data_IF_790124378528
#
_entry.id   IF_790124378528
#
_cell.length_a   1.000
_cell.length_b   1.000
_cell.length_c   1.000
_cell.angle_alpha   90.00
_cell.angle_beta   90.00
_cell.angle_gamma   90.00
#
_symmetry.space_group_name_H-M   'P 1'
#
loop_
_entity.id
_entity.type
_entity.pdbx_description
1 polymer ?
#
# COMPACT_ATOMS: atom_id res chain seq x y z
N UNK A 1 -32.22 13.31 -12.78
CA UNK A 1 -31.34 11.92 -12.37
C UNK A 1 -30.01 12.49 -12.35
N UNK A 2 -29.53 11.35 -11.32
CA UNK A 2 -28.38 11.50 -10.73
C UNK A 2 -27.46 10.57 -11.81
N UNK A 3 -26.23 11.37 -12.41
CA UNK A 3 -25.75 10.66 -13.04
C UNK A 3 -24.49 10.22 -12.13
N UNK A 4 -24.19 8.64 -12.31
CA UNK A 4 -23.64 7.33 -11.81
C UNK A 4 -22.11 7.30 -12.50
N UNK A 5 -21.99 8.55 -13.40
CA UNK A 5 -20.70 9.02 -14.01
C UNK A 5 -19.69 9.11 -12.93
N UNK A 6 -18.49 8.91 -12.83
CA UNK A 6 -17.74 9.27 -11.78
C UNK A 6 -17.16 10.27 -11.59
N UNK A 7 -17.07 11.22 -10.81
CA UNK A 7 -16.34 12.84 -11.00
C UNK A 7 -15.17 12.72 -10.00
N UNK A 8 -14.26 13.99 -10.00
CA UNK A 8 -12.83 13.68 -9.68
C UNK A 8 -12.91 14.30 -8.43
N UNK A 9 -14.13 14.95 -8.02
CA UNK A 9 -14.26 15.40 -6.51
C UNK A 9 -14.50 14.01 -5.57
N UNK A 10 -15.03 12.86 -6.24
CA UNK A 10 -15.10 11.55 -5.47
C UNK A 10 -13.60 11.38 -5.01
N UNK A 11 -12.62 11.20 -5.61
CA UNK A 11 -11.42 11.02 -5.20
C UNK A 11 -10.74 9.73 -5.31
N UNK A 12 -11.59 8.91 -6.02
CA UNK A 12 -11.40 7.60 -6.15
C UNK A 12 -9.85 7.41 -7.25
N UNK A 13 -8.99 6.68 -6.65
CA UNK A 13 -7.59 6.19 -7.22
C UNK A 13 -7.98 4.65 -7.78
N UNK A 14 -6.89 4.25 -8.54
CA UNK A 14 -6.65 2.76 -8.58
C UNK A 14 -5.18 2.57 -8.24
N UNK A 15 -5.14 1.34 -7.81
CA UNK A 15 -3.53 0.29 -8.00
C UNK A 15 -3.11 0.30 -9.11
N UNK A 16 -1.89 0.65 -9.86
CA UNK A 16 -1.85 0.17 -11.09
C UNK A 16 -1.34 -1.41 -11.43
N UNK A 17 -1.32 -2.18 -9.93
CA UNK A 17 -1.19 -3.62 -9.42
C UNK A 17 -2.00 -4.34 -10.23
N UNK A 18 -3.37 -3.20 -10.04
CA UNK A 18 -5.18 -3.79 -9.81
C UNK A 18 -5.64 -4.05 -11.28
N UNK A 19 -5.41 -2.55 -12.13
CA UNK A 19 -5.79 -2.38 -13.25
C UNK A 19 -4.49 -3.33 -14.48
N UNK A 20 -3.66 -3.28 -14.01
CA UNK A 20 -3.03 -4.26 -14.79
C UNK A 20 -2.42 -5.38 -14.16
N UNK A 21 -3.39 -5.72 -13.61
CA UNK A 21 -3.05 -7.45 -13.03
C UNK A 21 -2.32 -8.48 -13.64
N UNK A 22 -0.86 -8.89 -13.48
CA UNK A 22 -0.42 -10.25 -14.08
C UNK A 22 -1.01 -11.15 -13.98
N UNK A 23 -1.97 -11.54 -12.96
CA UNK A 23 -2.04 -12.91 -12.51
C UNK A 23 -1.38 -13.95 -12.01
N UNK A 24 -1.08 -12.66 -11.08
CA UNK A 24 0.17 -13.15 -10.08
C UNK A 24 -0.67 -13.40 -8.56
N UNK A 25 -0.13 -13.80 -7.58
CA UNK A 25 -0.27 -13.49 -6.06
C UNK A 25 0.68 -14.23 -5.58
N UNK A 26 0.57 -14.22 -3.77
CA UNK A 26 1.38 -14.29 -3.20
C UNK A 26 2.10 -15.54 -3.18
N UNK A 27 1.96 -16.28 -3.23
CA UNK A 27 2.50 -17.70 -3.60
C UNK A 27 2.75 -18.23 -5.36
N UNK A 28 2.45 -17.35 -6.23
CA UNK A 28 2.80 -18.21 -7.69
C UNK A 28 3.27 -16.91 -8.70
N UNK A 29 3.87 -17.18 -9.82
CA UNK A 29 4.71 -16.34 -10.65
C UNK A 29 3.34 -15.55 -11.19
N UNK A 30 3.94 -14.66 -12.56
CA UNK A 30 3.21 -14.03 -13.24
C UNK A 30 2.45 -14.90 -14.59
N UNK A 31 1.59 -14.91 -14.80
CA UNK A 31 0.98 -15.27 -16.11
C UNK A 31 0.42 -14.66 -17.20
N UNK A 32 0.62 -13.41 -16.92
CA UNK A 32 0.22 -12.50 -17.97
C UNK A 32 1.55 -11.60 -18.27
N UNK A 33 1.67 -10.74 -19.54
CA UNK A 33 2.52 -9.67 -20.02
C UNK A 33 2.33 -8.60 -19.28
N UNK A 34 3.27 -7.66 -18.34
CA UNK A 34 3.15 -6.39 -18.08
C UNK A 34 2.38 -5.63 -19.39
N UNK A 35 0.97 -5.03 -18.56
CA UNK A 35 1.03 -3.61 -19.06
C UNK A 35 1.57 -2.57 -19.38
N UNK A 36 1.99 -1.88 -20.31
CA UNK A 36 2.55 -0.37 -20.34
C UNK A 36 2.02 0.47 -19.15
N UNK A 37 3.03 1.11 -18.35
CA UNK A 37 1.93 1.81 -16.91
C UNK A 37 1.47 2.92 -17.72
N UNK A 38 2.37 3.67 -18.79
CA UNK A 38 1.82 5.07 -19.53
C UNK A 38 0.62 4.77 -19.68
N UNK A 39 0.16 3.55 -20.55
CA UNK A 39 -0.78 3.77 -21.32
C UNK A 39 -2.47 3.65 -20.25
N UNK A 40 -1.61 2.62 -18.83
CA UNK A 40 -2.89 2.60 -18.11
C UNK A 40 -3.17 3.64 -16.80
N UNK A 41 -2.05 4.67 -16.94
CA UNK A 41 -2.63 5.85 -16.35
C UNK A 41 -3.30 6.71 -17.73
N UNK A 42 -3.07 6.47 -18.98
CA UNK A 42 -3.77 7.04 -19.93
C UNK A 42 -5.42 6.81 -20.05
N UNK A 43 -5.37 5.62 -19.88
CA UNK A 43 -7.18 4.72 -19.15
C UNK A 43 -7.62 5.32 -18.63
N UNK A 44 -7.14 4.60 -17.72
CA UNK A 44 -7.54 5.79 -16.11
C UNK A 44 -8.32 7.00 -16.44
N UNK A 45 -7.41 8.35 -16.67
CA UNK A 45 -7.44 9.59 -17.33
C UNK A 45 -8.77 9.41 -17.96
N UNK A 46 -8.85 9.02 -19.32
CA UNK A 46 -10.04 8.71 -20.13
C UNK A 46 -11.22 8.64 -19.58
N UNK A 47 -11.61 7.74 -18.23
CA UNK A 47 -12.85 7.44 -17.45
C UNK A 47 -12.80 8.60 -16.23
N UNK A 48 -12.07 10.01 -16.27
CA UNK A 48 -12.31 10.50 -15.00
C UNK A 48 -11.98 10.24 -13.52
N UNK A 49 -10.94 9.19 -13.32
CA UNK A 49 -10.75 8.81 -12.57
C UNK A 49 -9.46 9.92 -11.94
N UNK A 50 -9.73 10.36 -10.24
CA UNK A 50 -9.31 11.26 -9.72
C UNK A 50 -7.75 10.73 -9.73
N UNK A 51 -7.32 9.91 -9.51
CA UNK A 51 -5.58 9.33 -9.20
C UNK A 51 -5.04 7.89 -9.71
N UNK A 52 -4.40 7.50 -9.31
CA UNK A 52 -3.49 6.02 -9.68
C UNK A 52 -2.39 6.17 -8.23
N UNK A 53 -2.19 4.84 -7.77
CA UNK A 53 -1.52 4.57 -6.88
C UNK A 53 -0.27 3.27 -7.13
N UNK A 54 1.13 3.46 -6.91
CA UNK A 54 1.49 2.68 -7.21
C UNK A 54 2.96 1.56 -6.56
N UNK A 55 2.83 0.85 -6.68
CA UNK A 55 4.50 0.12 -6.23
C UNK A 55 5.79 0.43 -6.61
N UNK A 56 6.76 0.90 -6.40
CA UNK A 56 7.99 1.14 -7.35
C UNK A 56 8.12 0.41 -8.65
N UNK A 57 7.67 -0.90 -8.02
CA UNK A 57 7.98 -1.79 -9.67
C UNK A 57 6.98 -1.81 -10.81
N UNK A 58 5.73 -1.39 -10.35
CA UNK A 58 4.88 -1.39 -11.06
C UNK A 58 5.02 -0.24 -12.44
N UNK A 59 5.75 0.89 -11.70
CA UNK A 59 5.66 2.17 -12.72
C UNK A 59 7.71 1.75 -13.22
N UNK A 60 8.81 1.29 -12.46
CA UNK A 60 9.72 1.61 -12.77
C UNK A 60 10.39 -0.15 -12.94
N UNK A 61 10.86 -0.67 -14.03
CA UNK A 61 11.25 -2.19 -14.10
C UNK A 61 12.55 -2.03 -12.97
N UNK A 62 12.50 -3.09 -11.90
CA UNK A 62 13.38 -3.26 -11.14
C UNK A 62 14.90 -3.83 -11.62
N UNK A 63 16.07 -3.08 -11.26
CA UNK A 63 17.05 -2.88 -12.14
C UNK A 63 17.30 -2.08 -13.67
N UNK A 64 15.75 -0.92 -13.42
CA UNK A 64 16.50 -0.31 -15.16
C UNK A 64 17.16 1.01 -14.50
N UNK A 65 18.10 0.98 -15.92
CA UNK A 65 19.51 1.94 -16.08
C UNK A 65 18.44 3.41 -15.28
N UNK A 66 19.04 4.16 -15.37
CA UNK A 66 19.04 5.66 -14.82
C UNK A 66 18.34 6.11 -15.96
N UNK A 67 18.61 6.02 -17.23
CA UNK A 67 18.09 6.29 -18.21
C UNK A 67 16.62 6.43 -18.66
N UNK A 68 16.32 5.18 -18.30
CA UNK A 68 15.01 4.26 -18.72
C UNK A 68 14.15 4.41 -17.46
N UNK A 69 14.72 4.88 -16.41
CA UNK A 69 13.75 5.57 -15.55
C UNK A 69 13.44 6.95 -15.83
N UNK A 70 14.82 7.33 -15.89
CA UNK A 70 14.17 9.20 -16.29
C UNK A 70 13.35 9.15 -17.59
N UNK A 71 13.26 8.21 -18.43
CA UNK A 71 12.33 8.40 -19.60
C UNK A 71 10.87 7.95 -19.03
N UNK A 72 10.89 7.08 -18.20
CA UNK A 72 9.30 6.14 -17.81
C UNK A 72 9.20 7.89 -16.77
N UNK A 73 9.95 8.17 -15.90
CA UNK A 73 9.12 9.50 -15.05
C UNK A 73 8.63 10.79 -15.81
N UNK A 74 9.44 10.66 -16.84
CA UNK A 74 8.75 12.16 -18.26
C UNK A 74 7.75 11.89 -18.56
N UNK A 75 7.29 10.51 -18.71
CA UNK A 75 6.13 10.02 -19.64
C UNK A 75 5.11 10.08 -18.97
N UNK A 76 5.37 9.54 -18.02
CA UNK A 76 4.37 9.83 -16.47
C UNK A 76 3.78 11.27 -16.03
N UNK A 77 4.97 11.55 -15.63
CA UNK A 77 4.40 13.31 -15.90
C UNK A 77 3.76 13.75 -16.95
N UNK A 78 4.13 13.56 -18.11
CA UNK A 78 3.63 13.98 -19.34
C UNK A 78 1.71 13.19 -19.21
N UNK A 79 1.76 12.12 -18.86
CA UNK A 79 0.15 11.38 -19.37
C UNK A 79 -0.91 12.46 -18.00
N UNK A 80 -0.13 12.71 -16.91
CA UNK A 80 -0.42 13.17 -15.58
C UNK A 80 -0.50 14.51 -16.18
N UNK A 81 -0.43 15.41 -16.40
CA UNK A 81 -0.54 16.53 -16.81
C UNK A 81 -1.84 16.84 -18.28
N UNK A 82 -1.84 15.72 -19.08
CA UNK A 82 -3.10 15.35 -20.19
C UNK A 82 -4.24 15.04 -20.05
N UNK A 83 -3.98 14.42 -18.84
CA UNK A 83 -5.31 13.61 -18.89
C UNK A 83 -5.61 13.75 -17.58
N UNK A 84 -5.29 14.90 -16.74
CA UNK A 84 -5.24 15.57 -15.54
C UNK A 84 -5.47 14.83 -14.21
N UNK A 85 -4.78 13.46 -14.21
CA UNK A 85 -4.98 12.54 -13.54
C UNK A 85 -3.64 12.80 -12.27
N UNK A 86 -4.24 12.18 -10.95
CA UNK A 86 -2.85 12.54 -10.28
C UNK A 86 -2.02 11.28 -9.69
N UNK A 87 -0.93 11.52 -9.05
CA UNK A 87 -0.81 10.46 -7.84
C UNK A 87 -0.96 10.73 -6.71
N UNK A 88 -1.53 9.56 -6.53
CA UNK A 88 -2.52 9.94 -5.02
C UNK A 88 -2.29 8.95 -4.09
N UNK A 89 -1.15 8.17 -3.97
CA UNK A 89 -0.40 7.16 -3.07
C UNK A 89 0.66 6.54 -4.03
N UNK A 90 1.91 6.36 -3.36
CA UNK A 90 3.38 5.54 -3.56
C UNK A 90 2.71 4.14 -2.50
N UNK A 91 3.82 3.40 -2.52
CA UNK A 91 3.96 1.95 -1.78
C UNK A 91 5.00 1.41 -2.46
N UNK A 92 5.67 0.47 -1.50
CA UNK A 92 6.98 -0.14 -1.88
C UNK A 92 6.87 -1.79 -2.06
N UNK A 93 6.60 -2.49 -3.24
CA UNK A 93 7.03 -3.41 -2.83
C UNK A 93 7.84 -4.47 -2.49
N UNK A 94 7.76 -4.96 -1.33
CA UNK A 94 8.97 -5.39 -0.05
C UNK A 94 7.96 -6.95 0.26
N UNK A 95 7.94 -7.83 -0.88
CA UNK A 95 6.77 -8.94 -0.61
C UNK A 95 6.84 -9.40 -1.27
N UNK A 96 7.38 -9.49 -2.92
CA UNK A 96 7.46 -10.48 -4.07
C UNK A 96 8.44 -10.75 -4.28
N UNK A 97 9.86 -10.16 -3.75
CA UNK A 97 11.22 -10.48 -4.26
C UNK A 97 11.30 -11.72 -3.24
N UNK A 98 12.43 -12.73 -3.19
CA UNK A 98 12.64 -13.53 -3.05
C UNK A 98 13.38 -13.20 -1.61
N UNK A 99 14.38 -11.72 -1.60
CA UNK A 99 14.97 -11.29 -0.71
C UNK A 99 14.24 -11.16 0.55
N UNK A 100 13.22 -10.76 0.49
CA UNK A 100 12.23 -10.63 1.51
C UNK A 100 11.36 -11.59 2.34
N UNK A 101 11.21 -13.32 1.30
CA UNK A 101 10.53 -13.65 1.53
C UNK A 101 10.40 -14.14 3.37
N UNK A 102 11.51 -13.59 4.38
CA UNK A 102 11.50 -13.88 5.66
C UNK A 102 11.37 -11.94 6.12
N UNK A 103 10.76 -11.61 5.80
CA UNK A 103 10.26 -10.01 6.00
C UNK A 103 11.29 -9.11 5.05
N UNK A 104 10.99 -7.62 5.00
CA UNK A 104 11.74 -6.61 5.22
C UNK A 104 12.47 -6.12 6.04
N UNK A 105 11.82 -5.30 6.76
CA UNK A 105 12.04 -4.78 8.20
C UNK A 105 12.20 -5.56 9.26
N UNK A 106 11.49 -6.29 9.25
CA UNK A 106 11.57 -7.41 10.24
C UNK A 106 12.25 -8.89 9.60
N UNK A 107 12.88 -8.58 8.84
CA UNK A 107 13.93 -9.31 8.63
C UNK A 107 15.12 -10.00 9.49
N UNK A 108 15.75 -11.39 10.41
CA UNK A 108 16.98 -11.07 11.21
C UNK A 108 18.11 -10.56 10.03
N UNK A 109 18.33 -10.83 9.05
CA UNK A 109 19.14 -9.98 8.40
C UNK A 109 19.15 -8.77 8.15
N UNK A 110 20.25 -7.95 8.53
CA UNK A 110 20.69 -6.32 8.93
C UNK A 110 20.86 -6.18 7.47
N UNK A 111 21.28 -6.76 6.46
CA UNK A 111 21.72 -6.41 4.81
C UNK A 111 20.38 -6.47 4.21
N UNK A 112 19.25 -7.31 4.58
CA UNK A 112 18.13 -7.35 3.73
C UNK A 112 16.88 -6.13 4.77
N UNK A 113 17.26 -6.02 6.28
CA UNK A 113 16.79 -4.61 6.65
C UNK A 113 17.09 -2.75 5.61
N UNK A 114 18.58 -3.33 5.57
CA UNK A 114 19.29 -2.07 4.93
C UNK A 114 18.61 -2.04 3.58
N UNK A 115 18.52 -2.53 2.89
CA UNK A 115 18.60 -3.22 1.56
C UNK A 115 16.51 -2.10 1.56
N UNK A 116 15.81 -3.10 1.76
CA UNK A 116 14.61 -2.82 2.38
C UNK A 116 14.32 -0.78 2.62
N UNK A 117 15.31 -0.39 3.69
CA UNK A 117 14.88 1.12 3.70
C UNK A 117 15.75 1.69 2.23
N UNK A 118 16.83 1.30 1.62
CA UNK A 118 17.08 1.86 0.38
C UNK A 118 16.13 1.67 -0.59
N UNK A 119 15.43 0.78 -0.79
CA UNK A 119 13.97 0.73 -1.97
C UNK A 119 13.24 1.35 -1.60
N UNK A 120 12.47 1.42 -0.47
CA UNK A 120 11.59 2.39 0.29
C UNK A 120 12.07 3.94 0.30
N UNK A 121 13.29 4.67 0.56
CA UNK A 121 13.63 5.95 -0.09
C UNK A 121 13.71 5.92 -1.03
N UNK A 122 14.13 5.23 -2.08
CA UNK A 122 14.37 5.57 -3.65
C UNK A 122 12.87 5.79 -4.12
N UNK A 123 12.04 5.22 -3.93
CA UNK A 123 10.79 5.03 -3.69
C UNK A 123 9.68 6.29 -3.04
N UNK A 124 10.07 6.83 -2.07
CA UNK A 124 9.58 7.84 -1.47
C UNK A 124 10.50 9.20 -2.53
N UNK A 125 11.50 9.19 -2.76
CA UNK A 125 11.77 10.21 -3.38
C UNK A 125 10.72 10.15 -5.22
N UNK A 126 10.48 9.29 -5.60
CA UNK A 126 9.64 8.93 -6.77
C UNK A 126 8.44 9.69 -6.69
N UNK A 127 7.70 9.15 -5.21
CA UNK A 127 6.50 9.27 -5.04
C UNK A 127 6.20 11.06 -5.02
N UNK A 128 7.03 11.41 -4.10
CA UNK A 128 7.60 13.03 -3.85
C UNK A 128 7.74 13.93 -5.10
N UNK A 129 8.34 13.32 -5.99
CA UNK A 129 8.39 14.00 -7.86
C UNK A 129 7.21 14.06 -7.98
N UNK A 130 6.40 12.68 -8.16
CA UNK A 130 5.38 12.68 -8.76
C UNK A 130 3.86 13.19 -7.75
N UNK A 131 3.92 13.75 -7.00
CA UNK A 131 3.26 14.72 -6.30
C UNK A 131 2.33 13.73 -5.15
N UNK A 132 2.87 12.37 -4.80
CA UNK A 132 1.87 11.72 -4.26
C UNK A 132 1.73 12.48 -2.31
N UNK A 133 0.76 12.07 -1.90
CA UNK A 133 0.70 12.96 -0.38
C UNK A 133 0.58 11.45 0.38
N UNK A 134 -0.05 10.37 0.28
CA UNK A 134 -0.08 9.28 0.64
C UNK A 134 1.31 8.62 0.77
N UNK A 135 1.82 7.65 1.96
CA UNK A 135 2.82 6.60 1.41
C UNK A 135 2.47 5.60 2.31
N UNK A 136 2.15 4.09 1.39
CA UNK A 136 1.45 2.92 1.82
C UNK A 136 2.48 2.33 2.57
N UNK A 137 2.84 1.15 3.88
CA UNK A 137 3.05 0.01 4.46
C UNK A 137 2.57 -1.26 4.49
N UNK A 138 2.38 -2.10 3.30
CA UNK A 138 2.08 -3.14 3.53
C UNK A 138 3.13 -4.21 4.04
N UNK A 139 3.29 -4.71 5.05
CA UNK A 139 3.91 -5.35 5.50
C UNK A 139 3.03 -6.92 5.48
N UNK A 140 3.04 -7.32 3.60
CA UNK A 140 2.51 -8.65 4.07
C UNK A 140 3.49 -9.88 4.00
N UNK A 141 4.72 -9.56 4.55
CA UNK A 141 6.25 -10.48 4.68
C UNK A 141 6.52 -10.56 5.96
N UNK A 142 6.31 -9.32 6.96
CA UNK A 142 6.28 -8.83 8.00
C UNK A 142 5.42 -9.82 9.21
N UNK A 143 5.86 -10.78 9.14
CA UNK A 143 5.36 -11.80 9.78
C UNK A 143 5.99 -13.77 10.16
N UNK A 144 5.35 -14.21 10.56
CA UNK A 144 5.91 -16.13 10.80
C UNK A 144 5.07 -16.76 10.92
N UNK A 145 5.57 -17.87 10.64
CA UNK A 145 4.38 -19.37 10.31
C UNK A 145 4.95 -19.94 11.46
N UNK A 146 5.94 -19.69 12.75
CA UNK A 146 6.26 -20.48 13.58
C UNK A 146 7.04 -19.25 14.51
N UNK A 147 6.24 -19.19 16.21
CA UNK A 147 6.78 -18.03 16.93
C UNK A 147 8.02 -18.15 17.31
N UNK A 148 8.73 -19.58 17.14
CA UNK A 148 10.05 -20.64 18.26
C UNK A 148 10.87 -20.02 16.89
N UNK A 149 10.77 -19.02 15.46
CA UNK A 149 11.48 -18.99 14.84
C UNK A 149 11.71 -17.46 14.02
N UNK A 150 11.07 -16.93 15.16
CA UNK A 150 10.94 -15.39 14.99
C UNK A 150 9.99 -14.79 16.08
N UNK A 151 10.44 -14.01 16.97
CA UNK A 151 9.94 -13.60 17.95
C UNK A 151 9.15 -12.00 17.89
N UNK A 152 7.43 -11.74 18.34
CA UNK A 152 7.05 -10.70 17.99
C UNK A 152 7.88 -9.36 18.44
N UNK A 153 8.19 -9.85 19.83
CA UNK A 153 9.17 -8.41 20.17
C UNK A 153 9.91 -7.59 19.49
N UNK A 154 10.87 -8.85 19.14
CA UNK A 154 12.46 -8.02 18.19
C UNK A 154 11.82 -7.62 16.97
N UNK A 155 11.03 -8.32 16.34
CA UNK A 155 10.24 -8.10 14.58
C UNK A 155 9.57 -7.04 14.97
N UNK A 156 9.14 -6.10 15.82
CA UNK A 156 7.93 -4.87 16.36
C UNK A 156 9.25 -3.92 16.21
N UNK A 157 10.00 -4.05 17.25
CA UNK A 157 11.43 -3.50 17.23
C UNK A 157 12.22 -2.86 16.50
N UNK A 158 12.26 -4.03 15.57
CA UNK A 158 12.99 -3.61 14.12
C UNK A 158 12.14 -3.00 13.01
N UNK A 159 10.80 -2.96 13.49
CA UNK A 159 9.84 -2.65 12.42
C UNK A 159 9.54 -1.04 12.48
N UNK A 160 9.56 -0.63 14.12
CA UNK A 160 9.35 0.46 14.57
C UNK A 160 10.87 1.46 14.37
N UNK A 161 12.14 0.71 14.60
CA UNK A 161 13.31 1.28 14.34
C UNK A 161 13.27 1.85 12.71
N UNK A 162 12.76 0.88 11.34
CA UNK A 162 12.59 1.42 10.43
C UNK A 162 11.69 2.45 9.85
N UNK A 163 9.95 2.42 10.59
CA UNK A 163 9.60 3.49 10.28
C UNK A 163 9.97 4.33 10.78
N UNK A 164 10.81 4.75 12.14
CA UNK A 164 11.79 5.96 12.46
C UNK A 164 12.40 6.56 11.78
N UNK A 165 13.40 5.60 11.66
CA UNK A 165 14.32 6.37 10.02
C UNK A 165 13.51 6.88 8.64
N UNK A 166 12.42 6.12 8.44
CA UNK A 166 11.62 6.90 7.17
C UNK A 166 11.35 7.71 7.40
N UNK A 167 10.31 8.03 8.49
CA UNK A 167 10.03 9.06 9.24
C UNK A 167 11.09 10.40 9.29
N UNK A 168 12.00 10.42 9.44
CA UNK A 168 12.99 10.88 10.02
C UNK A 168 13.69 11.71 8.73
N UNK A 169 13.81 10.84 7.55
CA UNK A 169 14.51 10.86 6.51
C UNK A 169 13.54 11.64 5.34
N UNK A 170 11.80 11.06 5.77
CA UNK A 170 10.92 12.06 4.82
C UNK A 170 11.12 13.56 5.40
N UNK A 171 11.31 13.72 6.84
CA UNK A 171 11.24 15.40 7.75
C UNK A 171 12.65 16.12 6.57
N UNK A 172 13.53 15.26 6.59
CA UNK A 172 14.73 15.82 6.43
C UNK A 172 15.02 16.28 4.74
N UNK A 173 14.42 15.28 3.92
CA UNK A 173 14.11 15.75 2.29
C UNK A 173 13.06 17.04 1.98
N UNK A 174 12.43 17.22 3.22
CA UNK A 174 10.90 18.33 3.42
C UNK A 174 9.82 17.37 3.30
N UNK A 175 9.63 16.41 2.31
CA UNK A 175 8.08 15.30 2.19
C UNK A 175 6.99 16.07 2.67
N UNK A 176 5.66 16.44 2.51
CA UNK A 176 4.98 15.98 2.93
C UNK A 176 4.25 15.13 2.35
N UNK A 177 4.73 13.57 3.72
CA UNK A 177 3.95 12.59 3.50
C UNK A 177 3.32 12.48 4.67
N UNK A 178 1.89 11.97 4.55
CA UNK A 178 0.89 10.97 5.57
C UNK A 178 1.32 9.45 4.88
N UNK A 179 1.89 8.94 6.48
CA UNK A 179 2.46 7.88 5.63
C UNK A 179 1.40 6.82 6.59
N UNK A 180 0.99 5.61 6.04
CA UNK A 180 -0.14 4.62 6.27
C UNK A 180 0.28 3.35 6.01
N UNK A 181 0.02 2.77 7.43
CA UNK A 181 0.25 0.79 7.68
C UNK A 181 -1.56 0.32 7.17
N UNK A 182 -0.93 -0.80 6.64
CA UNK A 182 -1.98 -1.73 6.28
C UNK A 182 -1.49 -2.54 6.85
N UNK A 183 -2.84 -2.73 7.68
CA UNK A 183 -3.08 -3.52 8.47
C UNK A 183 -3.51 -5.23 7.73
N UNK A 184 -2.71 -6.55 7.75
CA UNK A 184 -3.66 -7.32 7.35
C UNK A 184 -2.91 -8.88 8.15
N UNK A 185 -3.84 -9.80 8.38
CA UNK A 185 -3.87 -10.64 9.60
C UNK A 185 -2.64 -11.75 9.23
N UNK A 186 -2.79 -12.17 7.70
CA UNK A 186 -2.46 -13.57 7.29
C UNK A 186 -2.07 -13.56 5.78
N UNK A 187 -1.29 -14.60 5.14
CA UNK A 187 -0.83 -14.23 3.47
C UNK A 187 -0.28 -13.09 3.45
N UNK A 188 0.67 -13.44 2.56
CA UNK A 188 1.48 -14.87 2.65
C UNK A 188 2.11 -15.29 3.56
N UNK A 189 2.39 -14.83 5.04
CA UNK A 189 2.81 -15.53 6.26
C UNK A 189 1.54 -15.98 6.93
N UNK A 190 1.58 -17.19 7.70
CA UNK A 190 0.44 -17.76 8.91
C UNK A 190 0.24 -16.13 9.50
N UNK A 191 1.29 -16.05 10.31
CA UNK A 191 0.49 -14.94 11.25
C UNK A 191 1.81 -13.29 10.91
N UNK A 192 0.77 -12.07 10.49
CA UNK A 192 1.14 -11.06 10.26
C UNK A 192 1.40 -10.07 11.52
N UNK A 193 2.65 -9.33 11.55
CA UNK A 193 2.40 -8.40 12.51
C UNK A 193 1.58 -7.36 12.23
N UNK A 194 1.29 -6.18 12.96
CA UNK A 194 0.04 -5.50 13.18
C UNK A 194 -1.13 -5.66 11.90
N UNK A 195 -2.01 -6.87 12.26
CA UNK A 195 -2.87 -7.69 12.12
C UNK A 195 -4.04 -6.63 11.81
N UNK A 196 -4.76 -5.86 12.86
CA UNK A 196 -5.87 -4.97 12.33
C UNK A 196 -5.55 -3.57 12.72
N UNK A 197 -6.12 -2.52 12.33
CA UNK A 197 -6.09 -1.07 12.68
C UNK A 197 -5.69 -1.20 14.07
N UNK A 198 -6.57 -1.54 15.07
CA UNK A 198 -6.46 -1.46 16.33
C UNK A 198 -4.82 -1.90 17.15
N UNK A 199 -3.87 -2.79 15.99
CA UNK A 199 -2.48 -3.09 16.25
C UNK A 199 -2.01 -1.93 15.75
N UNK A 200 -2.39 -1.78 14.53
CA UNK A 200 -1.77 -0.72 14.34
C UNK A 200 -1.65 0.77 14.75
N UNK A 201 -3.10 1.22 15.05
CA UNK A 201 -2.93 2.30 16.41
C UNK A 201 -2.18 2.31 17.70
N UNK A 202 -2.30 0.73 18.41
CA UNK A 202 -1.25 0.81 19.75
C UNK A 202 0.36 0.94 19.19
N UNK A 203 0.53 0.44 18.16
CA UNK A 203 2.04 0.40 17.38
C UNK A 203 2.52 1.76 17.09
N UNK A 204 1.73 2.68 16.42
CA UNK A 204 1.97 4.09 15.85
C UNK A 204 2.29 5.17 17.19
N UNK A 205 1.28 4.42 18.41
CA UNK A 205 1.89 5.02 19.97
C UNK A 205 3.33 4.99 20.74
N UNK A 206 3.83 4.02 19.81
CA UNK A 206 5.25 3.62 20.37
C UNK A 206 6.64 4.14 19.47
N UNK A 207 6.05 4.69 18.08
CA UNK A 207 6.95 5.95 17.31
C UNK A 207 7.44 7.04 17.83
N UNK A 208 8.76 7.65 17.54
CA UNK A 208 9.15 8.78 17.67
C UNK A 208 8.35 10.15 16.61
N UNK A 209 7.76 9.46 15.90
CA UNK A 209 7.08 11.01 14.93
C UNK A 209 5.61 10.33 14.71
N UNK A 210 4.49 10.12 16.03
CA UNK A 210 3.58 9.53 15.58
C UNK A 210 2.22 10.12 15.07
N UNK A 211 2.49 11.10 14.62
CA UNK A 211 1.85 12.59 14.13
C UNK A 211 1.86 12.30 12.58
N UNK A 212 2.97 11.80 11.72
CA UNK A 212 3.63 11.51 11.00
C UNK A 212 2.27 9.91 10.56
N UNK A 213 2.22 9.37 11.18
CA UNK A 213 1.54 7.76 10.92
C UNK A 213 0.38 7.58 11.29
N UNK A 214 -0.39 7.02 10.36
CA UNK A 214 -1.61 6.38 10.30
C UNK A 214 -1.96 5.20 10.00
N UNK A 215 -3.64 4.83 9.34
CA UNK A 215 -3.46 3.90 8.87
C UNK A 215 -4.21 3.59 7.58
N UNK A 216 -3.96 2.76 6.86
CA UNK A 216 -4.49 2.11 5.69
C UNK A 216 -5.80 1.17 6.04
N UNK A 217 -6.89 1.29 6.45
CA UNK A 217 -7.23 -0.02 6.73
C UNK A 217 -8.12 -0.58 5.00
N UNK A 218 -7.77 -1.94 5.01
CA UNK A 218 -8.86 -2.90 3.47
C UNK A 218 -9.81 -3.13 3.84
N UNK A 219 -10.97 -3.29 2.98
CA UNK A 219 -12.10 -4.35 3.58
C UNK A 219 -11.52 -5.76 3.34
N UNK A 220 -10.77 -6.36 2.66
CA UNK A 220 -10.43 -7.70 2.30
C UNK A 220 -9.75 -7.99 3.93
N UNK A 221 -8.67 -7.03 4.44
CA UNK A 221 -7.99 -7.60 5.11
C UNK A 221 -8.79 -7.56 6.59
N UNK A 222 -9.78 -6.20 6.50
CA UNK A 222 -10.70 -6.89 8.04
C UNK A 222 -11.59 -7.92 7.74
N UNK A 223 -11.74 -8.19 6.90
CA UNK A 223 -12.82 -9.48 6.91
C UNK A 223 -12.27 -10.51 6.78
N UNK A 224 -10.69 -10.83 6.40
CA UNK A 224 -9.90 -11.92 6.98
C UNK A 224 -9.64 -12.19 8.38
N UNK A 225 -9.68 -10.81 9.00
CA UNK A 225 -9.54 -10.88 10.50
C UNK A 225 -10.75 -11.17 11.14
N UNK A 226 -11.56 -11.19 10.67
CA UNK A 226 -13.24 -11.62 11.04
C UNK A 226 -13.97 -10.35 11.63
N UNK A 227 -13.38 -9.04 11.39
CA UNK A 227 -13.89 -7.80 12.32
C UNK A 227 -14.99 -7.35 11.32
N UNK A 228 -15.87 -6.32 11.98
CA UNK A 228 -16.81 -5.53 10.89
C UNK A 228 -15.87 -4.29 10.55
N UNK A 229 -15.75 -4.30 8.88
CA UNK A 229 -15.16 -3.40 8.80
C UNK A 229 -15.18 -1.89 9.17
N UNK A 230 -16.82 -1.54 9.00
CA UNK A 230 -17.24 -0.54 9.13
C UNK A 230 -16.91 0.00 10.89
N UNK A 231 -16.23 -1.13 11.80
CA UNK A 231 -15.79 -0.37 13.39
C UNK A 231 -14.23 -0.14 13.12
N UNK A 232 -14.16 -1.23 11.98
CA UNK A 232 -12.33 -1.39 11.98
C UNK A 232 -11.86 0.56 11.57
N UNK A 233 -12.56 0.56 10.15
CA UNK A 233 -12.38 2.03 9.54
C UNK A 233 -12.57 3.00 11.15
N UNK A 234 -13.56 2.83 11.44
CA UNK A 234 -14.16 3.76 12.06
C UNK A 234 -13.11 3.72 13.85
N UNK A 235 -12.59 2.90 13.88
CA UNK A 235 -11.58 3.26 15.12
C UNK A 235 -10.67 3.89 14.68
N UNK A 236 -10.01 3.51 13.34
CA UNK A 236 -8.82 4.76 12.85
C UNK A 236 -9.13 6.20 12.23
N UNK A 237 -10.55 6.29 11.96
CA UNK A 237 -11.06 7.61 11.98
C UNK A 237 -11.36 8.10 13.56
N UNK A 238 -12.20 7.87 14.75
CA UNK A 238 -11.89 8.27 15.60
C UNK A 238 -10.65 9.04 16.49
N UNK A 239 -9.51 8.22 16.21
CA UNK A 239 -8.24 8.19 16.64
C UNK A 239 -7.50 9.14 15.72
N UNK A 240 -8.12 10.01 14.53
CA UNK A 240 -7.64 11.14 13.75
C UNK A 240 -6.45 10.53 13.10
N UNK A 241 -6.67 9.22 12.54
CA UNK A 241 -5.31 8.38 12.08
C UNK A 241 -6.22 7.80 10.81
N UNK A 242 -7.24 7.72 10.20
CA UNK A 242 -7.16 7.33 8.93
C UNK A 242 -7.24 8.00 7.69
N UNK A 243 -6.22 7.88 7.28
CA UNK A 243 -5.62 8.63 6.26
C UNK A 243 -4.88 8.11 4.75
N UNK A 244 -5.72 6.42 4.57
CA UNK A 244 -5.83 6.04 2.66
C UNK A 244 -6.86 4.92 3.49
N UNK A 245 -7.32 4.46 2.45
CA UNK A 245 -8.82 3.23 2.43
C UNK A 245 -8.06 2.58 1.05
N UNK A 246 -8.38 1.33 1.14
CA UNK A 246 -7.80 0.38 0.11
C UNK A 246 -9.46 -0.23 -0.02
N UNK A 247 -10.30 -0.10 -0.86
CA UNK A 247 -11.58 -0.36 -0.99
C UNK A 247 -11.96 -1.79 -1.95
N UNK A 248 -11.89 -2.80 -1.46
CA UNK A 248 -12.77 -4.07 -2.65
C UNK A 248 -13.56 -4.72 -1.87
N UNK A 249 -13.62 -5.88 -1.92
CA UNK A 249 -14.64 -6.61 -1.39
C UNK A 249 -14.21 -8.34 -1.43
N UNK A 250 -14.42 -9.03 0.21
CA UNK A 250 -13.97 -10.06 0.28
C UNK A 250 -15.43 -11.25 0.38
N UNK A 251 -14.91 -12.45 0.40
CA UNK A 251 -16.07 -13.93 0.92
C UNK A 251 -15.20 -13.88 2.14
N UNK A 252 -15.57 -14.51 2.93
CA UNK A 252 -15.40 -14.88 4.61
C UNK A 252 -14.82 -16.39 4.31
N UNK A 253 -13.48 -16.29 5.06
CA UNK A 253 -13.12 -17.47 5.41
C UNK A 253 -12.34 -17.63 3.63
N UNK A 254 -11.54 -17.24 3.08
CA UNK A 254 -10.57 -17.02 2.27
C UNK A 254 -9.51 -16.05 2.15
N UNK A 255 -8.53 -17.06 1.33
CA UNK A 255 -6.75 -15.85 1.21
C UNK A 255 -7.84 -14.69 0.57
N UNK A 256 -7.05 -13.28 0.31
CA UNK A 256 -7.29 -12.17 0.20
C UNK A 256 -7.83 -12.14 -1.94
N UNK A 257 -8.47 -11.73 -1.95
CA UNK A 257 -9.43 -12.37 -3.37
C UNK A 257 -9.58 -10.68 -4.27
N UNK A 258 -9.24 -9.51 -3.30
CA UNK A 258 -9.25 -8.10 -4.18
C UNK A 258 -10.76 -8.30 -5.20
N UNK A 259 -11.65 -8.79 -4.26
CA UNK A 259 -13.20 -8.35 -5.57
C UNK A 259 -13.67 -6.81 -5.63
N UNK A 260 -13.89 -6.78 -6.65
CA UNK A 260 -14.51 -5.51 -6.83
C UNK A 260 -15.56 -4.62 -5.85
N UNK A 261 -14.89 -3.73 -5.43
CA UNK A 261 -16.18 -2.92 -4.29
C UNK A 261 -16.85 -3.16 -4.87
N UNK A 262 -18.02 -3.43 -3.34
CA UNK A 262 -19.61 -3.52 -3.67
C UNK A 262 -20.09 -4.68 -4.27
N UNK A 263 -19.00 -5.77 -4.63
CA UNK A 263 -19.69 -6.94 -5.09
C UNK A 263 -20.12 -7.77 -4.12
N UNK A 264 -19.73 -8.29 -3.01
CA UNK A 264 -19.96 -8.85 -2.35
C UNK A 264 -21.40 -8.41 -0.95
N UNK A 265 -21.11 -7.42 -0.33
CA UNK A 265 -22.03 -6.37 0.23
C UNK A 265 -22.42 -5.05 0.39
N UNK A 266 -23.07 -4.54 -0.30
CA UNK A 266 -23.74 -3.81 -0.72
C UNK A 266 -23.94 -3.02 0.50
N UNK A 267 -24.83 -3.54 1.85
CA UNK A 267 -24.85 -2.54 3.08
C UNK A 267 -23.95 -2.35 3.67
N UNK A 268 -22.97 -3.34 3.83
CA UNK A 268 -21.24 -2.51 4.52
C UNK A 268 -21.13 -1.94 3.70
N UNK A 269 -20.64 -2.01 2.49
CA UNK A 269 -20.28 -1.06 1.19
C UNK A 269 -20.88 0.55 1.69
N UNK A 270 -22.22 0.81 1.75
CA UNK A 270 -23.01 1.78 1.70
C UNK A 270 -22.33 2.46 2.92
N UNK A 271 -21.99 1.61 4.22
CA UNK A 271 -21.58 2.52 5.56
C UNK A 271 -20.15 2.64 5.59
N UNK A 272 -19.41 2.23 4.64
CA UNK A 272 -18.00 2.58 4.12
C UNK A 272 -17.66 3.78 4.08
N UNK A 273 -18.46 3.79 2.75
CA UNK A 273 -18.50 5.12 2.08
C UNK A 273 -19.22 6.83 3.03
N UNK A 274 -20.43 6.07 3.61
CA UNK A 274 -21.22 7.34 4.01
C UNK A 274 -20.17 7.96 5.39
#
# INVERSE_FOLDING_TARGET
MSSFTPKKEHRFSFGLWTTANRGRDPFGEETRSRLDPITNIKELGKHNVYGFNFHDDDLIPFGASLQLRNKIIKATKQAMKDYKIVCAMATTNLFFHRVFKDGAFTSHDPKVRAFALQKVMKNMDLGAELGAKVYVFWGGREGTEVDASKTPEESLKRYRECMNYLCAYARHQGYDYKFAIEPKPNEPRGDIFLATAGHVLAFIETLDYPEMVGVNPEIEHSRMAGLNTYHDFGQAMEAGKLYHIDLGAQKPNRFDQDLRFGSEDLKETFFVVK
#
